data_IF_363930463095
#
_entry.id   IF_363930463095
#
_cell.length_a   1.000
_cell.length_b   1.000
_cell.length_c   1.000
_cell.angle_alpha   90.00
_cell.angle_beta   90.00
_cell.angle_gamma   90.00
#
_symmetry.space_group_name_H-M   'P 1'
#
loop_
_entity.id
_entity.type
_entity.pdbx_description
1 polymer ?
#
# COMPACT_ATOMS: atom_id res chain seq x y z
N UNK A 1 22.99 1.09 20.41
CA UNK A 1 22.22 1.01 19.23
C UNK A 1 21.55 2.10 18.62
N UNK A 2 21.93 2.83 17.69
CA UNK A 2 21.34 4.14 17.10
C UNK A 2 20.09 3.52 16.87
N UNK A 3 18.90 4.47 17.39
CA UNK A 3 17.13 4.11 16.72
C UNK A 3 17.74 5.58 16.38
N UNK A 4 16.77 5.02 14.79
CA UNK A 4 16.47 5.86 13.76
C UNK A 4 15.16 6.17 14.04
N UNK A 5 14.79 7.83 14.09
CA UNK A 5 13.40 8.15 14.24
C UNK A 5 12.94 8.14 12.61
N UNK A 6 11.29 7.32 13.00
CA UNK A 6 11.06 7.93 11.49
C UNK A 6 10.61 9.26 11.31
N UNK A 7 10.88 10.26 10.63
CA UNK A 7 10.21 11.50 10.41
C UNK A 7 9.04 12.04 10.47
N UNK A 8 8.43 13.09 10.77
CA UNK A 8 6.72 13.20 9.61
C UNK A 8 7.43 13.46 8.83
N UNK A 9 6.85 12.78 8.23
CA UNK A 9 6.66 13.13 6.49
C UNK A 9 5.91 14.30 5.99
N UNK A 10 6.22 14.79 4.83
CA UNK A 10 5.74 16.46 4.98
C UNK A 10 4.61 15.81 4.10
N UNK A 11 3.45 17.25 4.03
CA UNK A 11 1.78 17.03 3.69
C UNK A 11 2.06 17.86 2.06
N UNK A 12 1.31 17.25 1.44
CA UNK A 12 1.72 17.17 0.22
C UNK A 12 0.00 18.88 0.24
N UNK A 13 -0.59 18.85 0.79
CA UNK A 13 -1.97 19.51 1.17
C UNK A 13 -1.94 20.92 2.67
N UNK A 14 -1.09 20.62 3.03
CA UNK A 14 -0.82 21.39 3.72
C UNK A 14 -0.94 20.85 5.55
N UNK A 15 -0.99 19.86 5.29
CA UNK A 15 -1.19 19.24 6.86
C UNK A 15 -3.09 19.17 6.96
N UNK A 16 -3.11 18.55 8.07
CA UNK A 16 -4.41 18.34 8.66
C UNK A 16 -5.03 19.30 8.83
N UNK A 17 -6.44 19.24 8.41
CA UNK A 17 -7.48 20.25 8.67
C UNK A 17 -8.40 20.00 9.95
N UNK A 18 -8.59 18.45 10.36
CA UNK A 18 -9.25 18.18 11.61
C UNK A 18 -8.31 17.55 12.37
N UNK A 19 -9.45 16.56 13.13
CA UNK A 19 -8.99 15.35 14.40
C UNK A 19 -10.13 14.60 14.00
N UNK A 20 -10.11 13.48 14.45
CA UNK A 20 -11.35 12.60 14.69
C UNK A 20 -10.61 10.83 14.82
N UNK A 21 -11.44 10.20 15.22
CA UNK A 21 -11.40 8.63 15.51
C UNK A 21 -11.47 7.52 14.70
N UNK A 22 -10.47 6.97 14.02
CA UNK A 22 -10.74 6.25 12.87
C UNK A 22 -10.94 5.06 13.56
N UNK A 23 -11.28 4.04 13.32
CA UNK A 23 -11.62 2.48 13.72
C UNK A 23 -11.99 2.36 15.09
N UNK A 24 -12.44 3.02 15.77
CA UNK A 24 -13.56 2.90 16.93
C UNK A 24 -14.00 1.68 17.07
N UNK A 25 -14.91 1.53 15.86
CA UNK A 25 -15.58 -0.11 15.58
C UNK A 25 -15.29 -0.72 14.25
N UNK A 26 -15.04 -1.99 14.24
CA UNK A 26 -14.43 -2.53 12.59
C UNK A 26 -15.58 -2.04 11.83
N UNK A 27 -16.49 -1.66 11.44
CA UNK A 27 -17.70 -1.02 10.58
C UNK A 27 -16.98 0.68 10.31
N UNK A 28 -16.43 1.23 10.71
CA UNK A 28 -15.36 2.40 10.58
C UNK A 28 -14.48 2.10 9.76
N UNK A 29 -13.94 0.92 9.04
CA UNK A 29 -12.97 0.74 8.50
C UNK A 29 -13.25 -0.69 7.49
N UNK A 30 -13.91 -0.04 6.47
CA UNK A 30 -14.61 -1.16 5.32
C UNK A 30 -13.58 -1.02 4.15
N UNK A 31 -12.69 -2.78 4.32
CA UNK A 31 -12.38 -2.53 2.67
C UNK A 31 -12.53 -4.11 1.62
N UNK A 32 -13.06 -3.70 0.65
CA UNK A 32 -12.84 -4.72 -0.28
C UNK A 32 -11.93 -5.04 -1.47
N UNK A 33 -11.76 -5.78 -1.42
CA UNK A 33 -9.99 -6.18 -2.16
C UNK A 33 -10.67 -6.95 -3.90
N UNK A 34 -10.40 -6.35 -4.79
CA UNK A 34 -11.03 -6.51 -6.27
C UNK A 34 -9.49 -7.42 -7.05
N UNK A 35 -9.89 -8.32 -8.02
CA UNK A 35 -9.39 -9.06 -8.32
C UNK A 35 -9.05 -8.29 -9.71
N UNK A 36 -7.65 -8.43 -10.22
CA UNK A 36 -7.08 -7.85 -11.58
C UNK A 36 -7.50 -8.64 -12.54
N UNK A 37 -8.79 -9.83 -12.52
CA UNK A 37 -9.25 -11.02 -13.53
C UNK A 37 -10.68 -11.56 -13.02
N UNK A 38 -11.28 -12.08 -13.51
CA UNK A 38 -12.61 -12.65 -13.54
C UNK A 38 -12.15 -14.46 -13.26
N UNK A 39 -12.47 -14.85 -12.45
CA UNK A 39 -12.19 -16.32 -12.05
C UNK A 39 -12.90 -17.12 -12.88
N UNK A 40 -12.57 -18.17 -13.82
CA UNK A 40 -12.79 -19.00 -14.93
C UNK A 40 -14.07 -20.00 -14.98
N UNK A 41 -14.25 -20.20 -13.65
CA UNK A 41 -15.49 -21.26 -13.21
C UNK A 41 -15.25 -22.43 -13.42
N UNK A 42 -13.89 -22.92 -13.48
CA UNK A 42 -13.08 -24.11 -13.67
C UNK A 42 -12.48 -24.29 -13.38
N UNK A 43 -10.88 -25.48 -13.33
CA UNK A 43 -9.84 -25.89 -12.59
C UNK A 43 -10.05 -26.70 -11.31
N UNK A 44 -8.42 -26.64 -10.69
CA UNK A 44 -8.58 -27.55 -9.49
C UNK A 44 -8.24 -26.21 -8.11
N UNK A 45 -8.47 -25.06 -8.11
CA UNK A 45 -8.72 -24.33 -7.20
C UNK A 45 -9.94 -23.55 -7.04
N UNK A 46 -10.59 -23.27 -5.63
CA UNK A 46 -11.96 -22.52 -5.40
C UNK A 46 -11.62 -21.34 -4.59
N UNK A 47 -11.80 -20.21 -5.69
CA UNK A 47 -11.85 -19.22 -5.27
C UNK A 47 -12.69 -18.85 -4.27
N UNK A 48 -12.35 -18.18 -3.24
CA UNK A 48 -13.44 -17.98 -2.36
C UNK A 48 -13.33 -16.18 -1.85
N UNK A 49 -14.12 -15.52 -2.08
CA UNK A 49 -14.76 -14.45 -1.60
C UNK A 49 -15.45 -13.95 -0.09
N UNK A 50 -14.49 -14.11 0.72
CA UNK A 50 -15.05 -14.20 2.54
C UNK A 50 -15.38 -12.82 2.68
N UNK A 51 -16.31 -11.93 3.70
CA UNK A 51 -16.49 -10.93 4.07
C UNK A 51 -15.81 -11.36 5.82
N UNK A 52 -15.21 -10.54 6.38
CA UNK A 52 -14.47 -11.02 8.16
C UNK A 52 -14.43 -10.18 8.78
N UNK A 53 -15.44 -9.98 9.77
CA UNK A 53 -14.55 -8.71 10.88
C UNK A 53 -14.01 -9.32 12.07
N UNK A 54 -13.22 -8.67 12.20
CA UNK A 54 -12.26 -8.59 13.40
C UNK A 54 -11.16 -9.82 13.63
N UNK A 55 -10.98 -10.66 12.32
CA UNK A 55 -10.45 -11.39 12.06
C UNK A 55 -9.02 -11.95 11.16
N UNK A 56 -8.14 -12.23 11.56
CA UNK A 56 -7.02 -12.25 10.84
C UNK A 56 -6.63 -12.97 9.67
N UNK A 57 -6.39 -12.54 8.67
CA UNK A 57 -6.18 -13.16 7.51
C UNK A 57 -5.72 -14.70 7.45
N UNK A 58 -4.15 -14.98 7.93
CA UNK A 58 -3.52 -16.26 8.30
C UNK A 58 -4.48 -17.03 9.15
N UNK A 59 -5.28 -16.36 10.33
CA UNK A 59 -6.56 -17.53 11.07
C UNK A 59 -7.30 -17.96 10.07
N UNK A 60 -7.95 -16.91 9.03
CA UNK A 60 -9.08 -17.74 8.31
C UNK A 60 -8.42 -18.62 7.32
N UNK A 61 -7.44 -18.07 7.04
CA UNK A 61 -6.63 -19.69 5.74
C UNK A 61 -6.04 -21.13 6.57
N UNK A 62 -6.04 -20.67 8.07
CA UNK A 62 -5.96 -21.98 8.85
C UNK A 62 -7.20 -22.70 9.13
N UNK A 63 -8.39 -21.90 9.12
CA UNK A 63 -9.47 -22.37 9.48
C UNK A 63 -10.73 -23.20 8.12
N UNK A 64 -10.11 -22.35 7.01
CA UNK A 64 -10.35 -23.03 5.52
C UNK A 64 -9.15 -24.65 5.08
N UNK A 65 -8.48 -24.33 5.01
CA UNK A 65 -7.53 -25.54 5.40
C UNK A 65 -7.77 -27.17 6.26
N UNK A 66 -8.55 -26.81 7.46
CA UNK A 66 -9.16 -27.40 8.12
C UNK A 66 -10.61 -28.07 7.70
N UNK A 67 -11.46 -27.30 7.42
CA UNK A 67 -12.26 -26.94 6.61
C UNK A 67 -12.68 -28.32 5.80
N UNK A 68 -11.58 -27.51 4.52
CA UNK A 68 -11.68 -28.27 3.41
C UNK A 68 -10.62 -29.59 3.27
N UNK A 69 -10.36 -30.05 4.69
CA UNK A 69 -9.49 -31.12 5.06
C UNK A 69 -8.33 -31.17 4.21
N UNK A 70 -7.94 -29.66 3.59
CA UNK A 70 -6.23 -29.98 2.80
C UNK A 70 -4.97 -29.44 3.88
N UNK A 71 -4.21 -29.39 3.56
CA UNK A 71 -2.75 -28.53 3.99
C UNK A 71 -2.92 -26.97 3.85
N UNK A 72 -2.76 -26.81 5.24
CA UNK A 72 -2.06 -25.13 5.35
C UNK A 72 -1.62 -24.28 3.99
N UNK A 73 -0.45 -25.08 3.48
CA UNK A 73 0.27 -24.72 2.29
C UNK A 73 -0.62 -24.68 0.72
N UNK A 74 -1.60 -25.37 0.92
CA UNK A 74 -2.46 -25.47 0.11
C UNK A 74 -3.83 -24.36 0.12
N UNK A 75 -3.88 -23.71 0.87
CA UNK A 75 -4.61 -22.38 1.15
C UNK A 75 -3.83 -21.24 0.76
N UNK A 76 -3.87 -20.04 -0.32
CA UNK A 76 -3.33 -19.23 -0.23
C UNK A 76 -4.46 -17.37 -0.62
N UNK A 77 -3.98 -16.38 -0.42
CA UNK A 77 -4.19 -15.27 -0.57
C UNK A 77 -3.44 -14.20 -1.04
N UNK A 78 -4.01 -13.15 -1.26
CA UNK A 78 -2.98 -12.16 -2.07
C UNK A 78 -2.62 -11.26 -1.31
N UNK A 79 -2.60 -10.87 0.25
CA UNK A 79 -2.14 -9.95 0.88
C UNK A 79 -2.86 -10.10 2.63
N UNK A 80 -2.08 -9.45 3.31
CA UNK A 80 -2.76 -9.36 4.78
C UNK A 80 -3.57 -8.42 4.36
N UNK A 81 -4.59 -8.77 5.31
CA UNK A 81 -5.73 -7.31 5.64
C UNK A 81 -5.96 -6.98 7.24
N UNK A 82 -6.21 -5.98 7.66
CA UNK A 82 -6.39 -5.57 8.97
C UNK A 82 -7.49 -6.27 9.70
N UNK A 83 -7.24 -6.25 11.24
CA UNK A 83 -7.91 -7.33 12.16
C UNK A 83 -9.11 -6.36 12.43
N UNK A 84 -8.82 -5.40 12.90
CA UNK A 84 -9.79 -4.47 13.41
C UNK A 84 -10.01 -3.55 12.37
N UNK A 85 -11.31 -4.36 11.46
CA UNK A 85 -11.64 -3.99 10.27
C UNK A 85 -13.01 -5.10 9.94
N UNK A 86 -13.88 -4.35 9.18
CA UNK A 86 -14.57 -5.43 8.09
C UNK A 86 -14.11 -5.70 6.96
N UNK A 87 -13.47 -6.76 6.27
CA UNK A 87 -12.89 -6.85 5.25
C UNK A 87 -13.18 -7.51 4.23
N UNK A 88 -13.67 -7.48 3.10
CA UNK A 88 -14.16 -8.82 1.71
C UNK A 88 -12.31 -8.89 1.46
N UNK A 89 -12.05 -10.42 1.14
CA UNK A 89 -10.73 -10.81 0.78
C UNK A 89 -10.44 -11.99 -0.16
N UNK A 90 -10.27 -11.92 -1.22
CA UNK A 90 -9.95 -13.36 -1.70
C UNK A 90 -8.90 -14.53 -1.01
N UNK A 91 -9.50 -15.64 -1.36
CA UNK A 91 -8.65 -17.01 -0.30
C UNK A 91 -8.57 -18.01 -1.83
N UNK A 92 -8.03 -18.84 -1.98
CA UNK A 92 -7.69 -19.83 -2.84
C UNK A 92 -7.51 -20.80 -2.47
N UNK A 93 -8.60 -21.90 -2.25
CA UNK A 93 -8.58 -23.49 -1.96
C UNK A 93 -8.35 -24.55 -2.51
N UNK A 94 -6.73 -25.28 -2.71
CA UNK A 94 -6.55 -26.12 -4.03
C UNK A 94 -7.20 -27.59 -3.46
N UNK A 95 -7.92 -27.85 -3.93
CA UNK A 95 -9.00 -29.12 -4.07
C UNK A 95 -9.08 -30.29 -5.53
N UNK A 96 -7.72 -30.51 -6.30
CA UNK A 96 -7.53 -31.49 -7.49
C UNK A 96 -8.72 -32.77 -6.92
N UNK A 97 -9.57 -32.83 -8.10
CA UNK A 97 -10.50 -34.13 -8.16
C UNK A 97 -10.83 -34.60 -7.15
N UNK A 98 -11.40 -33.39 -6.04
CA UNK A 98 -12.43 -33.13 -5.33
C UNK A 98 -13.46 -32.57 -5.60
N UNK A 99 -14.86 -32.77 -5.14
CA UNK A 99 -15.77 -31.77 -5.16
C UNK A 99 -15.83 -30.89 -4.25
N UNK A 100 -16.88 -29.70 -4.41
CA UNK A 100 -16.43 -28.32 -3.15
C UNK A 100 -17.02 -29.16 -1.92
N UNK A 101 -17.28 -28.50 -1.01
CA UNK A 101 -17.60 -28.61 0.48
C UNK A 101 -18.36 -27.52 0.03
N UNK A 102 -19.81 -28.09 0.73
CA UNK A 102 -21.00 -26.80 1.30
C UNK A 102 -19.94 -25.92 2.38
N UNK A 103 -19.84 -24.84 1.50
CA UNK A 103 -18.73 -23.42 2.14
C UNK A 103 -20.12 -22.72 2.95
N UNK A 104 -21.27 -22.84 3.24
CA UNK A 104 -22.24 -22.19 3.24
C UNK A 104 -22.05 -22.69 5.12
N UNK A 105 -21.63 -23.25 5.23
CA UNK A 105 -21.28 -24.73 6.80
C UNK A 105 -19.62 -23.55 7.19
N UNK A 106 -18.87 -22.71 6.52
CA UNK A 106 -17.88 -22.56 7.03
C UNK A 106 -18.26 -21.06 7.44
N UNK A 107 -19.49 -20.55 7.30
CA UNK A 107 -19.72 -19.13 8.27
C UNK A 107 -19.64 -19.15 9.56
N UNK A 108 -19.88 -17.99 9.81
CA UNK A 108 -20.11 -17.83 11.32
C UNK A 108 -20.05 -16.48 11.59
N UNK A 109 -20.33 -16.08 13.31
CA UNK A 109 -20.67 -14.37 12.93
C UNK A 109 -19.88 -13.40 12.47
N UNK A 110 -18.71 -13.86 12.46
CA UNK A 110 -17.74 -12.85 12.07
C UNK A 110 -17.51 -13.48 10.63
N UNK A 111 -17.66 -14.59 10.02
CA UNK A 111 -17.26 -14.61 8.28
C UNK A 111 -18.45 -14.63 7.72
N UNK A 112 -18.88 -14.77 6.48
CA UNK A 112 -19.49 -15.05 5.49
C UNK A 112 -18.67 -15.11 4.09
N UNK A 113 -19.21 -16.50 3.75
CA UNK A 113 -18.75 -16.71 2.63
C UNK A 113 -19.63 -15.76 1.14
N UNK A 114 -19.11 -15.02 1.02
CA UNK A 114 -20.11 -14.00 -0.56
C UNK A 114 -19.71 -14.94 -1.85
N UNK A 115 -18.71 -15.45 -2.05
CA UNK A 115 -18.75 -16.16 -3.46
C UNK A 115 -17.71 -17.08 -3.36
N UNK A 116 -17.98 -18.33 -4.08
CA UNK A 116 -17.13 -19.74 -4.34
C UNK A 116 -17.46 -19.98 -5.79
N UNK A 117 -15.91 -19.73 -6.13
CA UNK A 117 -15.65 -20.15 -8.04
C UNK A 117 -14.45 -21.47 -7.68
N UNK A 118 -14.36 -21.85 -8.73
CA UNK A 118 -13.41 -22.91 -9.56
C UNK A 118 -12.75 -21.47 -10.51
N UNK A 119 -11.65 -22.06 -10.02
CA UNK A 119 -10.42 -21.00 -10.89
C UNK A 119 -9.18 -21.98 -11.24
N UNK A 120 -8.16 -21.98 -12.45
CA UNK A 120 -7.38 -23.01 -13.07
C UNK A 120 -6.18 -22.60 -12.43
N UNK A 121 -5.92 -21.38 -11.75
CA UNK A 121 -4.43 -21.21 -10.50
C UNK A 121 -4.75 -20.79 -9.77
N UNK A 122 -3.54 -21.03 -8.83
CA UNK A 122 -3.70 -20.31 -7.33
C UNK A 122 -3.28 -19.61 -7.66
N UNK A 123 -4.71 -18.36 -6.66
CA UNK A 123 -4.20 -17.06 -6.07
C UNK A 123 -2.99 -16.77 -5.64
N UNK A 124 -2.14 -15.99 -6.22
CA UNK A 124 -0.78 -14.80 -5.97
C UNK A 124 -0.90 -13.89 -5.48
N UNK A 125 -0.02 -13.79 -4.97
CA UNK A 125 0.38 -12.12 -4.40
C UNK A 125 0.40 -10.92 -5.96
N UNK A 126 0.03 -9.96 -5.80
CA UNK A 126 0.08 -9.22 -6.82
C UNK A 126 -0.67 -9.26 -7.73
N UNK A 127 -2.02 -10.22 -7.64
CA UNK A 127 -2.51 -10.02 -8.58
C UNK A 127 -4.02 -9.29 -8.38
N UNK A 128 -4.35 -8.38 -7.24
CA UNK A 128 -5.38 -7.34 -7.08
C UNK A 128 -5.08 -6.18 -8.06
N UNK A 129 -5.82 -5.71 -8.44
CA UNK A 129 -5.83 -4.24 -8.68
C UNK A 129 -6.08 -3.39 -8.05
N UNK A 130 -6.67 -3.46 -6.92
CA UNK A 130 -6.64 -2.32 -5.58
C UNK A 130 -7.74 -2.48 -4.61
N UNK A 131 -8.17 -2.17 -3.77
CA UNK A 131 -9.01 -2.31 -2.57
C UNK A 131 -9.69 -0.90 -2.79
N UNK A 132 -11.59 -0.96 -2.91
CA UNK A 132 -12.39 0.20 -2.09
C UNK A 132 -12.47 0.57 -0.95
N UNK A 133 -12.39 1.26 -0.08
CA UNK A 133 -12.28 1.87 1.45
C UNK A 133 -13.77 2.40 1.21
N UNK A 134 -14.54 2.25 2.77
CA UNK A 134 -15.22 3.18 3.24
C UNK A 134 -14.92 3.33 4.45
N UNK A 135 -14.57 4.22 5.14
CA UNK A 135 -14.01 5.02 6.05
C UNK A 135 -14.78 6.08 6.85
N UNK A 136 -14.86 5.47 8.20
CA UNK A 136 -15.79 6.37 9.04
C UNK A 136 -14.86 7.16 10.25
N UNK A 137 -14.67 8.64 10.13
CA UNK A 137 -14.29 9.30 11.06
C UNK A 137 -15.06 9.82 12.00
N UNK A 138 -15.12 9.17 13.53
CA UNK A 138 -15.79 9.87 14.49
C UNK A 138 -14.91 11.19 15.45
N UNK A 139 -16.24 11.58 15.85
CA UNK A 139 -15.99 12.62 16.90
C UNK A 139 -14.84 13.67 15.49
N UNK A 140 -14.90 13.73 14.40
CA UNK A 140 -14.47 14.95 13.54
C UNK A 140 -14.90 15.98 14.61
N UNK A 141 -13.40 16.92 14.72
CA UNK A 141 -13.03 18.25 14.90
C UNK A 141 -12.71 18.83 13.76
N UNK A 142 -12.60 20.14 12.97
CA UNK A 142 -11.76 20.96 12.33
C UNK A 142 -12.76 21.77 11.74
N UNK A 143 -11.83 21.92 10.65
CA UNK A 143 -12.16 23.16 9.61
C UNK A 143 -12.54 22.85 8.22
N UNK A 144 -14.24 22.30 8.80
CA UNK A 144 -15.17 21.77 7.27
C UNK A 144 -14.81 21.65 5.93
N UNK A 145 -14.93 23.44 5.78
CA UNK A 145 -14.47 23.95 4.17
C UNK A 145 -13.09 23.64 3.96
N UNK A 146 -11.81 23.60 4.56
CA UNK A 146 -10.41 23.34 4.60
C UNK A 146 -10.46 22.09 4.26
N UNK A 147 -11.03 20.82 4.98
CA UNK A 147 -11.47 19.42 4.55
C UNK A 147 -11.92 19.02 3.29
N UNK A 148 -12.78 19.79 2.62
CA UNK A 148 -13.48 19.91 1.53
C UNK A 148 -12.64 20.29 0.63
N UNK A 149 -11.68 21.75 0.82
CA UNK A 149 -10.92 21.87 -0.44
C UNK A 149 -9.40 20.47 -0.65
N UNK A 150 -8.93 20.15 1.09
CA UNK A 150 -8.16 19.21 0.99
C UNK A 150 -8.36 17.76 -0.15
N UNK A 151 -9.41 17.61 0.30
CA UNK A 151 -10.39 16.20 -0.32
C UNK A 151 -10.30 16.60 -2.12
N UNK A 152 -10.83 18.02 -2.47
CA UNK A 152 -11.40 18.03 -4.04
C UNK A 152 -9.40 18.02 -4.25
N UNK A 153 -8.83 18.49 -3.87
CA UNK A 153 -7.22 18.67 -4.46
C UNK A 153 -6.96 17.37 -4.32
N UNK A 154 -6.98 16.37 -3.18
CA UNK A 154 -7.00 14.75 -3.63
C UNK A 154 -7.29 14.13 -4.70
N UNK A 155 -8.36 14.18 -5.07
CA UNK A 155 -9.34 13.60 -5.98
C UNK A 155 -8.47 14.10 -7.41
N UNK A 156 -8.37 15.70 -7.46
CA UNK A 156 -7.69 16.06 -8.91
C UNK A 156 -6.07 15.73 -8.65
N UNK A 157 -5.15 15.45 -7.94
CA UNK A 157 -4.24 15.55 -8.31
C UNK A 157 -3.36 14.17 -7.44
N UNK A 158 -4.59 13.51 -6.95
CA UNK A 158 -3.94 12.24 -6.23
C UNK A 158 -3.60 12.18 -4.43
N UNK A 159 -2.21 11.88 -3.91
CA UNK A 159 -1.54 11.48 -2.44
C UNK A 159 -0.10 11.06 -3.16
N UNK A 160 0.45 11.86 -2.51
CA UNK A 160 2.02 11.39 -1.93
C UNK A 160 2.14 9.69 -1.37
N UNK A 161 2.67 9.18 -2.40
CA UNK A 161 2.64 7.42 -2.22
C UNK A 161 3.76 7.13 -0.99
N UNK A 162 4.31 7.33 -0.07
CA UNK A 162 4.43 7.33 1.33
C UNK A 162 4.62 5.76 1.65
N UNK A 163 5.38 5.25 1.91
CA UNK A 163 5.20 3.62 2.63
C UNK A 163 4.52 4.63 4.70
N UNK A 164 3.85 4.05 4.80
CA UNK A 164 3.33 4.13 5.76
C UNK A 164 4.19 3.37 7.40
N UNK A 165 3.60 4.40 8.50
CA UNK A 165 4.63 3.74 10.04
C UNK A 165 4.89 2.41 9.65
N UNK A 166 4.12 1.87 9.81
CA UNK A 166 3.58 0.04 10.28
C UNK A 166 4.91 -0.57 9.51
N UNK A 167 5.51 -0.05 8.41
CA UNK A 167 6.44 -0.93 7.52
C UNK A 167 7.97 -0.62 7.96
N UNK A 168 7.65 0.30 9.14
CA UNK A 168 9.21 0.61 9.92
C UNK A 168 9.38 -0.06 11.04
N UNK A 169 7.91 -0.54 11.19
CA UNK A 169 7.86 -1.25 12.91
C UNK A 169 7.37 -0.17 13.98
N UNK A 170 7.34 -0.83 14.86
CA UNK A 170 7.13 0.14 16.72
C UNK A 170 8.34 0.90 16.49
N UNK A 171 8.16 2.30 16.42
CA UNK A 171 9.10 3.33 16.50
C UNK A 171 10.15 3.09 15.90
N UNK A 172 10.19 2.94 14.14
CA UNK A 172 10.96 2.45 13.70
C UNK A 172 11.97 1.51 13.77
N UNK A 173 11.67 0.86 14.56
CA UNK A 173 12.70 -0.18 14.85
C UNK A 173 13.03 -1.22 13.74
N UNK A 174 12.63 -1.49 12.63
CA UNK A 174 12.90 -2.12 11.72
C UNK A 174 14.21 -2.10 10.93
N UNK A 175 14.31 -0.33 10.71
CA UNK A 175 15.21 0.10 9.93
C UNK A 175 16.65 0.25 11.08
N UNK A 176 16.61 0.53 12.25
CA UNK A 176 17.39 0.44 13.08
C UNK A 176 17.90 -0.81 13.64
N UNK A 177 17.34 -1.69 13.69
CA UNK A 177 17.94 -3.58 13.10
C UNK A 177 18.10 -4.24 11.72
N UNK A 178 18.21 -3.19 10.84
CA UNK A 178 18.53 -3.39 9.42
C UNK A 178 20.17 -2.76 9.38
N UNK A 179 20.23 -1.64 9.93
CA UNK A 179 21.47 -1.22 10.42
C UNK A 179 22.25 -2.31 11.34
N UNK A 180 21.78 -2.45 12.07
CA UNK A 180 22.20 -3.84 13.20
C UNK A 180 22.89 -4.87 12.01
N UNK A 181 21.78 -5.49 11.45
CA UNK A 181 22.38 -6.81 10.42
C UNK A 181 22.98 -6.36 9.71
N UNK A 182 23.40 -4.92 8.99
CA UNK A 182 24.20 -4.74 8.27
C UNK A 182 25.62 -4.56 8.70
N UNK A 183 25.85 -4.27 10.42
CA UNK A 183 27.17 -4.61 11.01
C UNK A 183 27.28 -5.66 11.36
N UNK A 184 26.95 -6.96 11.16
CA UNK A 184 26.94 -8.41 11.31
C UNK A 184 25.76 -8.60 12.41
N UNK A 185 25.14 -7.99 12.77
CA UNK A 185 23.92 -8.95 13.57
C UNK A 185 23.43 -10.07 12.97
N UNK A 186 23.31 -11.11 13.90
CA UNK A 186 22.56 -12.48 13.18
C UNK A 186 21.12 -12.22 13.52
N UNK A 187 20.18 -12.28 11.97
CA UNK A 187 18.62 -12.31 12.18
C UNK A 187 18.23 -13.63 11.22
N UNK A 188 17.09 -14.14 11.58
CA UNK A 188 16.33 -15.28 10.96
C UNK A 188 15.89 -14.78 9.70
N UNK A 189 16.18 -15.29 8.79
CA UNK A 189 15.37 -15.09 7.30
C UNK A 189 14.34 -14.40 6.99
N UNK A 190 12.97 -14.70 7.67
CA UNK A 190 11.66 -13.84 7.39
C UNK A 190 11.88 -12.46 8.31
N UNK A 191 12.75 -12.33 9.29
CA UNK A 191 13.34 -11.11 9.90
C UNK A 191 14.11 -9.98 8.55
N UNK A 192 15.06 -10.85 8.30
CA UNK A 192 15.67 -10.47 7.33
C UNK A 192 15.06 -9.22 6.06
N UNK A 193 14.52 -10.27 5.75
CA UNK A 193 12.88 -10.01 4.45
C UNK A 193 12.74 -8.85 4.89
N UNK A 194 11.89 -7.93 6.46
CA UNK A 194 11.31 -7.44 6.96
C UNK A 194 12.59 -6.46 6.91
N UNK A 195 13.46 -6.36 7.42
CA UNK A 195 14.36 -5.55 7.86
C UNK A 195 15.18 -4.46 6.26
N UNK A 196 15.27 -5.50 5.20
CA UNK A 196 15.77 -5.25 4.15
C UNK A 196 14.53 -4.35 3.19
N UNK A 197 13.10 -4.54 3.45
CA UNK A 197 11.78 -3.95 2.93
C UNK A 197 11.92 -2.59 3.82
N UNK A 198 12.43 -2.73 4.59
CA UNK A 198 12.11 -1.30 5.69
C UNK A 198 12.65 -0.17 5.20
N UNK A 199 14.36 -0.48 5.08
CA UNK A 199 15.51 0.47 4.65
C UNK A 199 14.92 0.64 3.32
N UNK A 200 14.25 -0.21 2.20
CA UNK A 200 14.23 0.17 1.07
C UNK A 200 13.38 1.38 1.29
N UNK A 201 12.34 1.14 2.11
CA UNK A 201 10.94 2.09 1.90
C UNK A 201 11.61 3.14 3.05
N UNK A 202 12.08 3.35 3.43
CA UNK A 202 12.67 4.65 3.99
C UNK A 202 13.70 5.51 3.20
N UNK A 203 14.21 4.94 2.47
CA UNK A 203 15.48 5.67 1.32
C UNK A 203 14.39 6.19 0.62
N UNK A 204 13.27 5.74 -0.02
CA UNK A 204 12.10 6.02 -1.11
C UNK A 204 11.44 7.18 -0.43
N UNK A 205 10.78 7.16 1.01
CA UNK A 205 10.27 7.71 1.60
C UNK A 205 11.21 9.26 1.71
N UNK A 206 12.37 9.19 2.01
CA UNK A 206 13.45 10.59 2.26
C UNK A 206 13.35 11.12 0.24
N UNK A 207 13.30 10.33 -0.34
CA UNK A 207 13.34 11.19 -2.07
C UNK A 207 11.94 11.55 -2.36
N UNK A 208 11.12 10.86 -1.52
CA UNK A 208 10.11 11.58 -1.65
C UNK A 208 9.13 12.85 -1.05
N UNK A 209 9.56 12.91 0.22
CA UNK A 209 9.90 13.85 1.15
C UNK A 209 10.63 15.42 0.29
N UNK A 210 11.79 14.66 -0.30
CA UNK A 210 12.39 16.24 -0.71
C UNK A 210 11.76 16.71 -2.35
N UNK A 211 11.16 15.49 -2.82
CA UNK A 211 9.83 15.90 -4.17
C UNK A 211 9.01 16.93 -3.64
N UNK A 212 8.36 16.70 -2.37
CA UNK A 212 7.54 17.42 -1.74
C UNK A 212 7.42 18.46 -1.18
N UNK A 213 8.49 18.55 -0.44
CA UNK A 213 9.54 19.76 0.48
C UNK A 213 9.86 20.76 -1.51
N UNK A 214 9.99 20.64 -2.43
CA UNK A 214 10.44 21.38 -3.84
C UNK A 214 9.28 21.20 -4.54
N UNK A 215 7.70 21.17 -4.06
CA UNK A 215 6.82 21.05 -4.52
C UNK A 215 6.79 20.60 -5.91
N UNK A 216 7.51 19.41 -6.72
CA UNK A 216 7.83 18.26 -7.45
C UNK A 216 7.40 17.32 -7.74
N UNK A 217 6.22 16.94 -6.63
CA UNK A 217 6.44 15.38 -6.18
C UNK A 217 5.86 14.37 -7.55
N UNK A 218 4.68 16.02 -8.28
CA UNK A 218 3.84 15.61 -9.07
C UNK A 218 4.06 15.65 -10.48
N UNK A 219 5.19 16.49 -10.80
CA UNK A 219 5.37 16.89 -11.46
C UNK A 219 6.79 16.23 -12.68
N UNK A 220 7.06 16.86 -13.92
CA UNK A 220 8.21 16.17 -14.21
C UNK A 220 9.53 16.82 -13.99
N UNK A 221 10.55 16.27 -13.70
CA UNK A 221 11.60 16.90 -14.08
C UNK A 221 12.28 15.97 -14.74
N UNK A 222 13.59 17.00 -15.17
CA UNK A 222 14.01 16.49 -16.37
C UNK A 222 15.25 14.71 -16.06
N UNK A 223 15.10 13.77 -16.93
CA UNK A 223 15.60 12.69 -16.50
C UNK A 223 14.61 11.59 -15.34
N UNK A 224 13.82 12.10 -15.19
CA UNK A 224 12.76 10.96 -14.62
C UNK A 224 11.89 10.26 -15.42
N UNK A 225 12.19 8.72 -14.33
CA UNK A 225 11.58 7.76 -14.69
C UNK A 225 10.28 7.87 -14.94
N UNK A 226 9.13 7.50 -15.33
CA UNK A 226 7.64 7.49 -14.76
C UNK A 226 7.18 5.94 -15.27
N UNK A 227 6.08 5.74 -14.29
CA UNK A 227 5.44 4.49 -14.25
C UNK A 227 3.98 5.07 -14.66
N UNK A 228 3.54 3.67 -15.72
CA UNK A 228 2.20 3.88 -16.10
C UNK A 228 1.35 3.48 -14.71
N UNK A 229 -0.21 4.75 -14.93
CA UNK A 229 -0.97 4.48 -13.80
C UNK A 229 -1.21 2.70 -14.11
N UNK A 230 -1.86 2.23 -12.58
CA UNK A 230 -2.33 0.60 -12.74
C UNK A 230 -1.31 -0.15 -13.26
N UNK A 231 -0.42 -0.13 -13.30
CA UNK A 231 0.67 -0.92 -13.60
C UNK A 231 1.97 -0.95 -13.22
N UNK A 232 3.23 -1.85 -13.08
CA UNK A 232 4.20 -1.72 -12.75
C UNK A 232 5.34 -1.72 -13.98
N UNK A 233 4.94 -0.98 -15.10
CA UNK A 233 6.04 -0.94 -16.41
C UNK A 233 6.40 0.49 -16.28
N UNK A 234 7.66 0.71 -16.57
CA UNK A 234 7.70 2.06 -15.94
C UNK A 234 9.07 2.28 -17.71
N UNK A 235 8.96 3.66 -18.01
CA UNK A 235 9.92 4.42 -19.10
C UNK A 235 10.59 4.90 -18.71
N UNK A 236 11.71 5.50 -19.20
CA UNK A 236 12.43 6.67 -19.00
C UNK A 236 12.54 7.97 -20.17
N UNK A 237 12.00 9.23 -19.66
CA UNK A 237 12.01 9.87 -20.43
C UNK A 237 13.52 11.36 -20.22
N UNK A 238 14.12 11.24 -21.00
CA UNK A 238 15.37 12.65 -21.37
C UNK A 238 15.18 13.81 -20.54
N UNK A 239 14.21 14.52 -21.63
CA UNK A 239 13.67 15.63 -21.21
C UNK A 239 12.44 15.39 -21.45
N UNK A 240 11.81 16.75 -19.83
CA UNK A 240 9.98 16.80 -20.14
C UNK A 240 9.94 17.82 -21.37
N UNK A 241 8.90 17.14 -21.91
CA UNK A 241 8.38 17.73 -22.80
C UNK A 241 6.76 17.64 -22.97
N UNK A 242 5.95 18.55 -24.06
CA UNK A 242 4.75 18.71 -23.25
C UNK A 242 4.04 17.69 -23.19
N UNK A 243 3.75 16.63 -23.85
CA UNK A 243 3.42 15.27 -23.75
C UNK A 243 3.46 14.40 -22.69
N UNK A 244 4.68 14.36 -21.96
CA UNK A 244 4.86 14.25 -20.57
C UNK A 244 3.77 15.03 -19.58
N UNK A 245 4.26 16.45 -19.82
CA UNK A 245 3.16 17.05 -18.90
C UNK A 245 1.43 17.11 -18.79
N UNK A 246 1.30 16.18 -20.49
CA UNK A 246 -0.04 16.23 -20.32
C UNK A 246 -0.51 14.82 -19.88
N UNK A 247 -0.25 14.04 -20.04
CA UNK A 247 -0.21 12.82 -19.28
C UNK A 247 -0.01 12.67 -18.12
N UNK A 248 0.86 13.69 -17.09
CA UNK A 248 1.05 13.54 -15.63
C UNK A 248 -0.89 14.63 -15.43
N UNK A 249 -0.76 15.33 -15.96
CA UNK A 249 -2.13 16.23 -15.38
C UNK A 249 -3.48 14.79 -15.70
N UNK A 250 -3.24 14.20 -16.77
CA UNK A 250 -4.15 13.20 -17.18
C UNK A 250 -4.21 11.75 -16.18
N UNK A 251 -3.01 12.07 -14.94
CA UNK A 251 -2.91 11.07 -14.21
C UNK A 251 -2.56 9.54 -14.91
N UNK A 252 -2.17 9.44 -16.02
CA UNK A 252 -2.05 8.23 -16.76
C UNK A 252 -0.53 7.67 -16.51
N UNK A 253 0.36 8.61 -16.27
CA UNK A 253 1.52 8.40 -15.24
C UNK A 253 2.14 9.14 -14.60
N UNK A 254 3.15 8.48 -13.47
CA UNK A 254 3.41 8.99 -12.59
C UNK A 254 5.13 8.86 -12.23
N UNK A 255 5.95 10.29 -12.07
CA UNK A 255 7.06 10.30 -11.63
C UNK A 255 7.80 9.02 -10.51
N UNK A 256 8.77 8.57 -10.62
CA UNK A 256 9.07 7.88 -9.72
C UNK A 256 10.11 8.21 -8.61
N UNK A 257 10.12 7.83 -7.55
CA UNK A 257 11.32 7.19 -7.13
C UNK A 257 12.24 5.88 -7.14
N UNK A 258 13.71 5.49 -6.66
CA UNK A 258 14.44 4.87 -6.44
C UNK A 258 13.58 3.47 -5.02
N UNK A 259 13.54 2.82 -5.85
CA UNK A 259 13.34 1.41 -4.40
C UNK A 259 15.07 0.77 -4.74
N UNK A 260 15.74 1.07 -3.88
CA UNK A 260 17.11 1.58 -4.04
C UNK A 260 17.90 0.07 -3.77
N UNK A 261 18.73 -0.91 -4.70
CA UNK A 261 19.46 -2.32 -4.95
C UNK A 261 20.63 -1.73 -5.53
N UNK A 262 20.60 -3.46 -6.20
CA UNK A 262 21.80 -3.50 -7.29
C UNK A 262 20.95 -3.36 -8.28
N UNK A 263 21.72 -2.97 -9.78
CA UNK A 263 21.24 -2.71 -10.91
C UNK A 263 21.68 -1.22 -11.57
N UNK A 264 21.28 -1.17 -12.95
CA UNK A 264 22.03 0.60 -13.87
C UNK A 264 21.09 1.50 -13.23
N UNK A 265 21.24 2.72 -13.29
CA UNK A 265 20.74 3.70 -12.97
C UNK A 265 19.56 4.21 -13.84
N UNK A 266 18.42 4.38 -14.27
CA UNK A 266 17.42 4.49 -14.74
C UNK A 266 16.71 5.74 -14.63
N UNK A 267 17.33 7.20 -14.06
CA UNK A 267 17.23 8.17 -13.94
C UNK A 267 18.24 9.33 -14.20
N UNK A 268 18.26 10.47 -14.64
CA UNK A 268 19.32 11.42 -14.82
C UNK A 268 18.85 12.70 -14.82
N UNK A 269 19.55 14.01 -15.41
CA UNK A 269 19.29 15.29 -14.90
C UNK A 269 18.99 15.71 -13.22
N UNK A 270 17.86 16.32 -12.74
CA UNK A 270 17.84 16.66 -11.99
C UNK A 270 17.29 15.45 -10.55
N UNK A 271 16.22 14.61 -11.43
CA UNK A 271 15.58 13.56 -11.22
C UNK A 271 16.79 12.63 -9.76
N UNK A 272 18.30 12.55 -11.21
CA UNK A 272 19.02 12.04 -10.81
C UNK A 272 19.72 12.55 -9.26
N UNK A 273 20.01 13.60 -9.52
CA UNK A 273 20.86 14.97 -8.63
C UNK A 273 20.07 14.61 -6.97
N UNK A 274 18.27 14.50 -7.32
CA UNK A 274 17.35 14.16 -5.80
C UNK A 274 17.90 13.04 -5.25
N UNK A 275 17.83 12.05 -6.26
CA UNK A 275 18.13 10.54 -5.49
C UNK A 275 19.76 10.60 -5.28
N UNK A 276 20.51 11.24 -5.99
CA UNK A 276 21.97 10.90 -5.12
C UNK A 276 22.32 11.45 -4.22
N UNK A 277 21.88 12.47 -3.56
CA UNK A 277 21.72 13.26 -2.60
C UNK A 277 21.49 12.38 -1.43
N UNK A 278 20.24 11.71 -1.16
CA UNK A 278 19.51 11.48 -0.63
C UNK A 278 20.44 10.03 -0.35
N UNK A 279 20.73 9.14 -1.33
CA UNK A 279 21.45 8.15 -1.10
C UNK A 279 23.43 8.11 -0.98
N UNK A 280 24.13 9.36 -1.05
CA UNK A 280 25.04 9.90 -0.41
C UNK A 280 24.76 9.93 1.13
N UNK A 281 23.91 10.58 1.35
CA UNK A 281 23.73 11.23 3.24
C UNK A 281 23.49 9.59 3.73
N UNK A 282 23.14 8.12 3.66
CA UNK A 282 22.45 7.34 3.83
C UNK A 282 23.46 5.92 3.20
N UNK A 283 24.82 6.03 3.01
CA UNK A 283 25.61 5.15 2.45
C UNK A 283 25.46 3.40 2.92
N UNK A 284 25.51 3.88 4.57
CA UNK A 284 25.64 2.80 4.89
C UNK A 284 24.70 1.31 4.96
N UNK A 285 23.38 2.36 4.58
CA UNK A 285 21.87 1.91 4.19
C UNK A 285 22.02 1.27 3.01
N UNK A 286 22.50 2.12 1.89
CA UNK A 286 22.49 2.17 0.53
C UNK A 286 23.54 0.81 0.32
N UNK A 287 24.75 0.71 0.28
CA UNK A 287 25.62 -0.34 0.56
C UNK A 287 25.39 -2.02 1.11
N UNK A 288 24.64 -1.40 2.25
CA UNK A 288 23.61 -2.66 2.69
C UNK A 288 22.44 -3.32 2.03
N UNK A 289 21.94 -2.75 1.34
CA UNK A 289 20.68 -3.29 0.40
C UNK A 289 21.51 -3.91 -0.78
N UNK A 290 22.39 -3.42 -1.32
CA UNK A 290 23.80 -4.15 -2.35
C UNK A 290 24.43 -5.09 -2.00
N UNK A 291 24.98 -5.30 -0.47
CA UNK A 291 25.56 -6.32 0.06
C UNK A 291 24.63 -7.77 0.14
N UNK A 292 23.54 -7.05 0.36
CA UNK A 292 22.05 -8.03 0.69
C UNK A 292 21.50 -8.78 -0.84
N UNK A 293 22.06 -8.23 -1.74
CA UNK A 293 21.42 -8.40 -3.20
C UNK A 293 20.24 -8.24 -3.54
N UNK A 294 20.17 -7.39 -2.61
CA UNK A 294 18.46 -6.38 -3.25
C UNK A 294 18.72 -5.60 -4.45
N UNK A 295 17.57 -6.16 -5.06
CA UNK A 295 17.14 -5.64 -6.78
C UNK A 295 17.25 -3.95 -6.77
N UNK A 296 17.30 -3.80 -7.43
CA UNK A 296 17.05 -2.24 -7.68
C UNK A 296 15.38 -2.13 -8.59
N UNK A 297 14.43 -1.52 -8.25
CA UNK A 297 12.95 -0.74 -8.85
C UNK A 297 12.62 0.40 -8.80
N UNK A 298 11.67 0.44 -9.14
CA UNK A 298 10.90 2.06 -9.36
C UNK A 298 9.91 1.77 -8.77
N UNK A 299 9.27 3.25 -8.00
CA UNK A 299 8.03 3.27 -7.12
C UNK A 299 7.40 4.52 -7.65
N UNK A 300 5.76 4.66 -7.81
CA UNK A 300 5.38 5.72 -8.51
C UNK A 300 5.05 6.81 -6.94
N UNK A 301 5.83 7.96 -7.03
CA UNK A 301 5.66 9.28 -6.15
C UNK A 301 4.53 9.45 -5.82
N UNK A 302 3.26 9.36 -6.94
CA UNK A 302 2.10 9.66 -6.78
C UNK A 302 1.50 8.14 -6.48
N UNK A 303 -0.14 8.55 -6.08
CA UNK A 303 -1.00 7.18 -5.86
C UNK A 303 -1.97 7.90 -6.37
N UNK A 304 -3.28 7.80 -8.07
CA UNK A 304 -4.12 7.93 -8.18
C UNK A 304 -5.64 7.72 -7.19
N UNK A 305 -6.14 8.56 -6.26
CA UNK A 305 -6.83 8.22 -5.57
C UNK A 305 -8.35 7.82 -6.41
N UNK A 306 -9.14 6.90 -6.77
CA UNK A 306 -10.25 6.64 -7.78
C UNK A 306 -11.40 6.83 -6.94
N UNK A 307 -12.28 7.32 -7.53
CA UNK A 307 -13.91 7.15 -6.86
C UNK A 307 -13.87 7.90 -5.46
N UNK A 308 -13.10 9.03 -5.25
CA UNK A 308 -12.77 9.75 -4.17
C UNK A 308 -14.32 10.61 -3.90
N UNK A 309 -15.12 10.32 -2.97
CA UNK A 309 -16.43 10.76 -2.25
C UNK A 309 -16.60 10.83 -1.25
N UNK A 310 -17.22 11.67 -0.61
CA UNK A 310 -17.31 11.96 0.97
C UNK A 310 -18.79 12.74 1.08
N UNK A 311 -19.29 12.39 2.40
CA UNK A 311 -20.16 12.96 3.36
C UNK A 311 -20.43 13.07 5.00
N UNK A 312 -19.91 14.80 5.27
CA UNK A 312 -20.46 14.85 6.55
C UNK A 312 -21.86 14.51 6.77
N UNK A 313 -21.92 13.27 7.56
CA UNK A 313 -23.21 12.98 8.27
C UNK A 313 -23.88 13.88 9.23
N UNK A 314 -23.06 14.17 10.10
CA UNK A 314 -23.63 15.36 11.21
C UNK A 314 -21.84 16.51 11.37
N UNK A 315 -22.18 16.84 12.67
CA UNK A 315 -21.40 18.06 12.72
C UNK A 315 -19.89 17.31 13.65
N UNK A 316 -19.92 16.02 13.82
CA UNK A 316 -18.90 15.15 14.19
C UNK A 316 -18.44 13.89 13.65
N UNK A 317 -19.27 13.66 12.62
CA UNK A 317 -18.68 12.21 11.45
C UNK A 317 -18.94 12.80 10.21
N UNK A 318 -17.48 11.86 10.11
CA UNK A 318 -17.26 12.03 8.01
C UNK A 318 -17.19 11.01 7.62
N UNK A 319 -17.76 10.43 6.58
CA UNK A 319 -17.57 9.34 5.91
C UNK A 319 -16.84 9.60 4.52
N UNK A 320 -15.57 8.64 4.19
CA UNK A 320 -15.14 8.34 3.08
C UNK A 320 -15.06 7.34 2.06
N UNK A 321 -15.17 7.51 0.87
CA UNK A 321 -15.64 6.60 -0.08
C UNK A 321 -14.47 6.54 -1.06
N UNK A 322 -13.50 5.69 -1.43
CA UNK A 322 -12.49 5.77 -2.41
C UNK A 322 -11.72 3.97 -2.84
N UNK A 323 -11.27 4.33 -3.94
CA UNK A 323 -10.16 3.22 -4.12
C UNK A 323 -8.85 3.70 -4.44
N UNK A 324 -7.95 3.00 -4.12
CA UNK A 324 -6.66 2.51 -4.53
C UNK A 324 -6.16 1.12 -4.92
N UNK A 325 -5.10 1.65 -6.06
CA UNK A 325 -4.56 0.47 -6.19
C UNK A 325 -3.65 -0.46 -5.45
N UNK A 326 -3.59 -1.61 -5.48
CA UNK A 326 -2.54 -2.58 -4.65
C UNK A 326 -1.13 -2.06 -4.27
N UNK A 327 -1.02 -1.72 -2.61
CA UNK A 327 0.05 -1.36 -2.12
C UNK A 327 0.05 -0.33 -1.72
N UNK A 328 -1.27 0.54 -1.91
CA UNK A 328 -1.29 1.72 -1.43
C UNK A 328 -2.22 1.65 -0.15
N UNK A 329 -2.21 2.86 0.67
CA UNK A 329 -3.01 2.62 1.80
C UNK A 329 -3.85 3.71 2.33
N UNK A 330 -4.87 3.18 2.94
CA UNK A 330 -5.92 4.38 3.12
C UNK A 330 -5.29 5.49 4.13
N UNK A 331 -4.69 5.26 5.05
CA UNK A 331 -3.54 5.95 5.99
C UNK A 331 -3.31 6.86 5.48
N UNK A 332 -2.46 7.08 4.28
CA UNK A 332 -1.69 7.55 3.64
C UNK A 332 -3.35 9.60 2.33
N UNK A 333 -3.87 8.94 2.75
CA UNK A 333 -5.19 9.78 2.45
C UNK A 333 -5.66 10.46 3.62
N UNK A 334 -6.10 9.32 4.31
CA UNK A 334 -6.67 10.12 5.93
C UNK A 334 -5.47 10.91 6.34
N UNK A 335 -4.44 11.06 6.47
CA UNK A 335 -2.78 11.79 6.97
C UNK A 335 -2.95 13.48 6.67
N UNK A 336 -3.51 13.52 4.93
CA UNK A 336 -3.56 14.56 4.46
C UNK A 336 -4.77 15.36 5.13
N UNK A 337 -5.84 14.90 6.07
CA UNK A 337 -6.93 15.37 5.88
C UNK A 337 -7.36 15.78 7.91
N UNK A 338 -6.57 14.27 8.39
CA UNK A 338 -7.01 14.21 9.80
C UNK A 338 -5.69 14.18 10.62
N UNK A 339 -5.95 14.19 12.02
CA UNK A 339 -4.81 13.76 13.26
C UNK A 339 -5.83 12.75 14.03
N UNK A 340 -5.53 11.30 13.66
CA UNK A 340 -6.06 10.54 14.38
C UNK A 340 -5.66 10.35 15.99
N UNK A 341 -7.03 10.72 16.68
CA UNK A 341 -6.78 10.87 17.95
C UNK A 341 -7.33 9.74 18.43
N UNK A 342 -7.29 8.55 18.71
CA UNK A 342 -8.31 7.36 18.99
C UNK A 342 -7.37 6.29 19.45
#
# INVERSE_FOLDING_TARGET
MHIIDIPVWPYVYGGPSGTGKIRSIPEDFIVNEHLSFEPSGAGEHVFLQLEKKGENTEYIARQLARFASVRQRDVSYAGLKDRHAVTTQWFSVWLPGKADPDWAQFESDNVKVLQAVRHARKLKRGVLSGNSFKLTIRDWQGDQAKTVQQLEQIKANGIANYFGAQRFGNAGQNVSKALAMFNGAKVGREQRSIYLSAVRSYLFNLILAERVSQHNWNQALDGDTYQFDLSNSCFQSGQTDTEIVKRLAAQEIHPTGVLWGRGNVDVSGDALTIEQVIIEANQQMAQGLIADGVERGRRALRVNVQNLSWRFVDDSMLELYLTLPAGSYATSVLREIIVDVG
#
